data_IF_432352537167
#
_entry.id   IF_432352537167
#
_cell.length_a   1.000
_cell.length_b   1.000
_cell.length_c   1.000
_cell.angle_alpha   90.00
_cell.angle_beta   90.00
_cell.angle_gamma   90.00
#
_symmetry.space_group_name_H-M   'P 1'
#
loop_
_entity.id
_entity.type
_entity.pdbx_description
1 polymer ?
#
# COMPACT_ATOMS: atom_id res chain seq x y z
N UNK A 1 -47.95 50.50 -17.20
CA UNK A 1 -47.81 50.62 -15.58
C UNK A 1 -47.83 49.59 -15.24
N UNK A 2 -46.17 48.70 -14.92
CA UNK A 2 -46.66 46.90 -15.30
C UNK A 2 -46.77 46.00 -13.71
N UNK A 3 -47.34 44.91 -14.45
CA UNK A 3 -48.12 44.17 -13.51
C UNK A 3 -46.77 43.64 -12.57
N UNK A 4 -45.37 43.97 -12.95
CA UNK A 4 -44.26 42.74 -12.27
C UNK A 4 -43.61 43.69 -11.00
N UNK A 5 -44.33 44.33 -10.54
CA UNK A 5 -44.20 45.36 -8.76
C UNK A 5 -44.47 44.62 -7.61
N UNK A 6 -45.49 43.59 -7.65
CA UNK A 6 -45.77 42.89 -6.81
C UNK A 6 -45.58 41.08 -6.04
N UNK A 7 -44.61 40.79 -6.98
CA UNK A 7 -43.92 39.58 -6.79
C UNK A 7 -42.55 39.37 -5.89
N UNK A 8 -41.67 40.45 -5.82
CA UNK A 8 -40.48 40.89 -5.41
C UNK A 8 -40.92 41.02 -3.69
N UNK A 9 -41.80 41.27 -3.37
CA UNK A 9 -42.22 41.80 -1.75
C UNK A 9 -42.61 40.27 -1.24
N UNK A 10 -43.30 39.04 -1.55
CA UNK A 10 -42.91 37.72 -0.99
C UNK A 10 -41.80 36.91 -0.94
N UNK A 11 -40.93 37.33 -1.67
CA UNK A 11 -39.84 36.48 -1.46
C UNK A 11 -38.96 36.56 -1.08
N UNK A 12 -38.75 37.77 -0.49
CA UNK A 12 -37.43 38.06 0.40
C UNK A 12 -38.08 37.88 1.98
N UNK A 13 -38.82 37.97 2.14
CA UNK A 13 -39.68 37.45 3.47
C UNK A 13 -39.52 35.52 3.90
N UNK A 14 -39.12 34.95 2.87
CA UNK A 14 -39.05 33.48 2.54
C UNK A 14 -37.41 33.07 3.29
N UNK A 15 -36.60 33.97 2.28
CA UNK A 15 -35.22 33.49 2.54
C UNK A 15 -34.73 34.19 3.79
N UNK A 16 -34.74 35.07 4.44
CA UNK A 16 -34.71 35.28 5.86
C UNK A 16 -35.04 34.27 6.68
N UNK A 17 -36.09 33.47 6.66
CA UNK A 17 -36.98 32.78 7.42
C UNK A 17 -35.82 31.19 7.91
N UNK A 18 -34.90 31.07 6.29
CA UNK A 18 -34.12 29.60 6.24
C UNK A 18 -32.71 30.17 6.99
N UNK A 19 -32.39 31.32 6.73
CA UNK A 19 -31.01 31.88 7.08
C UNK A 19 -30.85 31.62 8.64
N UNK A 20 -31.65 32.16 9.33
CA UNK A 20 -31.69 32.14 10.93
C UNK A 20 -31.74 30.26 11.72
N UNK A 21 -32.99 29.47 10.78
CA UNK A 21 -32.87 28.00 11.07
C UNK A 21 -31.37 27.91 10.79
N UNK A 22 -30.93 27.79 9.87
CA UNK A 22 -29.86 27.59 9.69
C UNK A 22 -28.70 27.86 10.44
N UNK A 23 -28.16 29.22 10.94
CA UNK A 23 -27.24 29.45 12.34
C UNK A 23 -27.38 28.84 12.97
N UNK A 24 -28.76 28.82 13.64
CA UNK A 24 -29.22 28.28 14.92
C UNK A 24 -29.04 26.21 15.44
N UNK A 25 -28.13 25.62 14.30
CA UNK A 25 -27.85 24.31 14.39
C UNK A 25 -26.48 24.25 14.49
N UNK A 26 -25.41 25.33 14.42
CA UNK A 26 -24.12 25.44 14.45
C UNK A 26 -23.78 25.45 15.88
N UNK A 27 -24.42 24.95 17.19
CA UNK A 27 -23.31 25.18 18.44
C UNK A 27 -24.41 24.17 19.05
N UNK A 28 -23.61 23.08 18.49
CA UNK A 28 -23.43 21.81 19.57
C UNK A 28 -22.33 21.60 19.82
N UNK A 29 -22.15 22.20 21.13
CA UNK A 29 -20.78 21.80 21.57
C UNK A 29 -19.90 20.58 21.74
N UNK A 30 -18.88 20.45 20.90
CA UNK A 30 -18.03 19.49 20.82
C UNK A 30 -17.97 18.18 21.55
N UNK A 31 -18.45 16.98 21.83
CA UNK A 31 -17.86 16.13 22.79
C UNK A 31 -16.44 15.65 22.23
N UNK A 32 -15.37 16.45 23.06
CA UNK A 32 -14.44 16.61 23.64
C UNK A 32 -14.00 15.54 24.41
N UNK A 33 -13.89 14.27 24.18
CA UNK A 33 -13.95 13.12 24.08
C UNK A 33 -14.41 12.13 23.68
N UNK A 34 -13.88 11.71 22.35
CA UNK A 34 -13.58 10.34 21.81
C UNK A 34 -11.83 9.99 22.26
N UNK A 35 -11.51 9.57 22.74
CA UNK A 35 -10.20 8.83 23.13
C UNK A 35 -10.36 7.54 21.78
N UNK A 36 -10.60 8.06 20.48
CA UNK A 36 -10.24 7.29 19.51
C UNK A 36 -9.11 6.46 19.82
N UNK A 37 -9.23 5.57 20.08
CA UNK A 37 -8.36 4.40 19.64
C UNK A 37 -7.66 4.47 18.21
N UNK A 38 -6.97 4.79 18.41
CA UNK A 38 -5.95 5.50 17.32
C UNK A 38 -5.98 3.77 16.58
N UNK A 39 -6.87 3.18 15.94
CA UNK A 39 -7.01 1.82 15.16
C UNK A 39 -5.28 2.19 13.97
N UNK A 40 -4.16 2.03 14.76
CA UNK A 40 -2.96 1.98 13.96
C UNK A 40 -3.21 1.21 13.09
N UNK A 41 -3.33 2.27 11.44
CA UNK A 41 -4.01 0.89 10.27
C UNK A 41 -2.71 0.17 9.88
N UNK A 42 -2.74 -0.79 10.23
CA UNK A 42 -1.52 -1.55 10.44
C UNK A 42 -0.98 -2.27 8.75
N UNK A 43 -0.16 -1.63 8.93
CA UNK A 43 0.67 -1.96 7.65
C UNK A 43 0.09 -3.32 7.51
N UNK A 44 -0.68 -4.29 6.88
CA UNK A 44 -1.22 -5.70 6.58
C UNK A 44 -1.47 -5.87 5.22
N UNK A 45 -1.72 -7.38 4.54
CA UNK A 45 -2.24 -7.13 3.53
C UNK A 45 -3.07 -8.70 4.03
N UNK A 46 -3.96 -9.18 3.49
CA UNK A 46 -4.85 -10.41 3.85
C UNK A 46 -4.05 -11.39 3.36
N UNK A 47 -4.04 -12.57 3.93
CA UNK A 47 -3.08 -13.80 3.86
C UNK A 47 -3.80 -14.21 2.94
N UNK A 48 -4.72 -14.10 2.11
CA UNK A 48 -5.70 -15.16 1.27
C UNK A 48 -4.96 -14.13 -0.40
N UNK A 49 -4.23 -13.16 -0.68
CA UNK A 49 -3.58 -12.78 -1.56
C UNK A 49 -2.76 -13.65 -1.51
N UNK A 50 -1.84 -14.12 -0.53
CA UNK A 50 -0.60 -14.88 -0.74
C UNK A 50 -1.36 -16.57 -1.21
N UNK A 51 -2.45 -16.69 -0.55
CA UNK A 51 -2.97 -18.57 -0.94
C UNK A 51 -3.00 -18.91 -2.14
N UNK A 52 -3.24 -17.44 -2.97
CA UNK A 52 -3.35 -17.78 -4.63
C UNK A 52 -2.53 -18.39 -5.15
N UNK A 53 -2.47 -19.73 -5.42
CA UNK A 53 -1.16 -20.70 -5.74
C UNK A 53 -1.05 -20.07 -7.27
N UNK A 54 -2.16 -19.33 -8.32
CA UNK A 54 -1.43 -19.10 -9.72
C UNK A 54 -0.47 -17.69 -9.50
N UNK A 55 -1.00 -16.84 -8.61
CA UNK A 55 -0.18 -15.76 -8.87
C UNK A 55 1.58 -16.02 -8.45
N UNK A 56 1.47 -17.29 -7.31
CA UNK A 56 2.52 -17.21 -6.76
C UNK A 56 3.81 -18.49 -7.75
N UNK A 57 3.03 -18.86 -8.76
CA UNK A 57 3.61 -19.45 -9.97
C UNK A 57 3.81 -18.57 -11.17
N UNK A 58 2.85 -17.60 -11.43
CA UNK A 58 3.10 -16.82 -12.26
C UNK A 58 4.35 -15.54 -12.23
N UNK A 59 4.52 -15.58 -11.13
CA UNK A 59 5.26 -14.36 -10.21
C UNK A 59 7.21 -15.77 -10.65
N UNK A 60 6.74 -16.75 -10.43
CA UNK A 60 8.35 -17.47 -10.16
C UNK A 60 8.69 -18.01 -11.55
N UNK A 61 7.76 -17.94 -12.52
CA UNK A 61 7.62 -18.22 -13.90
C UNK A 61 8.55 -17.28 -14.20
N UNK A 62 7.93 -15.89 -14.71
CA UNK A 62 8.45 -14.69 -14.51
C UNK A 62 9.59 -14.36 -14.73
N UNK A 63 9.99 -14.74 -13.28
CA UNK A 63 11.28 -14.47 -12.50
C UNK A 63 12.24 -15.54 -13.11
N UNK A 64 11.93 -16.59 -13.23
CA UNK A 64 13.15 -17.76 -13.72
C UNK A 64 13.28 -17.23 -14.92
N UNK A 65 12.39 -16.70 -15.81
CA UNK A 65 12.65 -16.92 -17.56
C UNK A 65 13.63 -15.27 -17.42
N UNK A 66 13.57 -14.62 -16.58
CA UNK A 66 14.32 -13.33 -16.65
C UNK A 66 15.97 -13.50 -16.54
N UNK A 67 16.02 -14.00 -15.59
CA UNK A 67 17.18 -14.89 -15.16
C UNK A 67 17.57 -15.40 -15.70
N UNK A 68 17.63 -15.82 -16.89
CA UNK A 68 18.45 -16.33 -17.90
C UNK A 68 18.99 -15.50 -18.78
N UNK A 69 18.51 -14.16 -18.62
CA UNK A 69 19.39 -12.80 -18.95
C UNK A 69 19.96 -12.20 -18.18
N UNK A 70 20.11 -12.48 -16.70
CA UNK A 70 20.39 -11.43 -15.39
C UNK A 70 22.19 -12.46 -15.48
N UNK A 71 22.96 -11.04 -15.64
CA UNK A 71 24.21 -11.40 -16.22
C UNK A 71 24.69 -10.92 -15.12
N UNK A 72 24.05 -10.60 -13.55
CA UNK A 72 24.94 -10.25 -12.62
C UNK A 72 24.01 -11.02 -11.69
N UNK A 73 24.98 -12.29 -11.26
CA UNK A 73 24.59 -13.73 -10.54
C UNK A 73 24.34 -13.49 -8.79
N UNK A 74 25.22 -12.16 -8.86
CA UNK A 74 26.19 -12.16 -7.12
C UNK A 74 25.31 -11.14 -6.61
N UNK A 75 25.19 -9.97 -7.11
CA UNK A 75 24.10 -9.12 -6.16
C UNK A 75 22.59 -9.32 -6.29
N UNK A 76 21.80 -9.16 -5.21
CA UNK A 76 20.79 -9.13 -5.19
C UNK A 76 20.36 -7.94 -5.09
N UNK A 77 19.20 -7.75 -6.05
CA UNK A 77 18.92 -6.40 -6.49
C UNK A 77 17.42 -6.40 -4.91
N UNK A 78 16.37 -7.23 -4.81
CA UNK A 78 15.41 -7.04 -3.55
C UNK A 78 16.63 -8.03 -2.40
N UNK A 79 17.71 -7.21 -1.61
CA UNK A 79 17.97 -8.41 -0.50
C UNK A 79 18.17 -7.69 1.11
N UNK A 80 18.76 -7.85 1.59
CA UNK A 80 18.69 -7.79 2.91
C UNK A 80 19.00 -6.71 3.29
N UNK A 81 20.23 -5.45 2.60
CA UNK A 81 20.92 -4.45 2.63
C UNK A 81 19.45 -3.43 2.84
N UNK A 82 18.14 -4.49 2.20
CA UNK A 82 17.43 -2.95 2.41
C UNK A 82 16.70 -3.29 4.04
N UNK A 83 16.98 -3.91 4.49
CA UNK A 83 16.62 -4.17 6.04
C UNK A 83 17.38 -3.64 7.17
N UNK A 84 18.63 -2.43 6.92
CA UNK A 84 19.67 -2.22 6.94
C UNK A 84 18.84 -0.97 8.23
N UNK A 85 18.94 -0.90 9.36
CA UNK A 85 18.30 0.11 10.70
C UNK A 85 16.87 -0.23 10.06
N UNK A 86 16.16 -1.01 9.35
CA UNK A 86 14.80 -1.15 9.83
C UNK A 86 14.05 -1.89 10.88
N UNK A 87 13.26 -1.11 11.36
CA UNK A 87 12.74 -2.48 12.80
C UNK A 87 11.62 -3.75 11.97
N UNK A 88 11.18 -4.37 13.09
CA UNK A 88 10.13 -5.47 12.35
C UNK A 88 9.21 -5.15 11.92
N UNK A 89 8.12 -4.15 12.47
CA UNK A 89 7.18 -3.62 12.68
C UNK A 89 7.19 -2.77 11.15
N UNK A 90 8.58 -1.78 10.83
CA UNK A 90 8.58 -1.63 9.71
C UNK A 90 8.44 -2.35 8.27
N UNK A 91 8.73 -3.55 8.28
CA UNK A 91 9.20 -4.45 7.31
C UNK A 91 7.99 -4.07 5.86
N UNK A 92 6.96 -4.04 6.66
CA UNK A 92 5.84 -4.05 5.45
C UNK A 92 5.36 -3.11 4.88
N UNK A 93 6.05 -1.61 5.65
CA UNK A 93 5.93 -0.79 4.86
C UNK A 93 7.10 -0.05 4.27
N UNK A 94 8.26 -0.83 4.64
CA UNK A 94 9.06 -1.12 3.45
C UNK A 94 9.40 -1.51 2.34
N UNK A 95 8.12 -3.14 2.45
CA UNK A 95 7.97 -4.01 1.36
C UNK A 95 6.99 -2.96 0.44
N UNK A 96 6.17 -2.30 0.69
CA UNK A 96 5.22 -1.49 0.37
C UNK A 96 6.04 -0.58 -0.83
N UNK A 97 7.10 0.06 -0.22
CA UNK A 97 8.03 1.22 -1.10
C UNK A 97 8.61 0.59 -1.82
N UNK A 98 9.35 -0.93 -2.11
CA UNK A 98 9.74 -1.50 -2.62
C UNK A 98 9.22 -2.33 -3.75
N UNK A 99 7.81 -2.84 -3.17
CA UNK A 99 6.77 -2.85 -4.75
C UNK A 99 7.16 -1.42 -5.53
N UNK A 100 5.79 -0.81 -4.74
CA UNK A 100 5.38 0.61 -5.41
C UNK A 100 6.84 1.24 -6.66
N UNK A 101 7.82 0.85 -6.37
CA UNK A 101 9.05 1.17 -7.34
C UNK A 101 9.29 0.61 -7.94
N UNK A 102 9.44 -0.76 -8.16
CA UNK A 102 9.45 -2.15 -8.84
C UNK A 102 8.22 -2.40 -10.06
N UNK A 103 6.90 -1.85 -9.59
CA UNK A 103 5.71 -1.53 -10.15
C UNK A 103 5.96 -0.56 -10.89
N UNK A 104 6.23 0.87 -10.53
CA UNK A 104 6.22 2.07 -11.17
C UNK A 104 7.24 1.56 -12.54
N UNK A 105 8.63 0.97 -12.36
CA UNK A 105 9.57 0.78 -13.38
C UNK A 105 9.05 -0.19 -14.33
N UNK A 106 8.24 -1.42 -14.27
CA UNK A 106 7.92 -2.21 -15.22
C UNK A 106 6.19 -1.94 -15.81
N UNK A 107 5.53 -1.22 -15.29
CA UNK A 107 4.49 -1.00 -15.61
C UNK A 107 4.10 -1.14 -16.93
N UNK A 108 4.92 -0.07 -17.93
CA UNK A 108 4.93 0.17 -19.49
C UNK A 108 6.20 -0.65 -19.96
N UNK A 109 6.64 -1.74 -19.38
CA UNK A 109 7.36 -2.50 -19.99
C UNK A 109 6.56 -3.54 -20.57
N UNK A 110 7.79 -3.49 -22.14
CA UNK A 110 6.90 -4.48 -22.97
C UNK A 110 8.08 -5.93 -22.39
N UNK A 111 6.97 -7.03 -22.60
CA UNK A 111 7.67 -8.17 -22.07
C UNK A 111 7.17 -9.57 -22.84
N UNK A 112 8.01 -9.89 -23.07
CA UNK A 112 6.91 -11.28 -24.24
C UNK A 112 6.76 -12.51 -23.25
N UNK A 113 6.90 -12.86 -21.88
CA UNK A 113 6.43 -13.56 -21.31
C UNK A 113 4.80 -12.54 -20.95
N UNK A 114 3.72 -13.91 -21.30
CA UNK A 114 2.34 -13.51 -21.40
C UNK A 114 1.96 -13.77 -19.83
N UNK A 115 2.67 -13.96 -19.03
CA UNK A 115 2.23 -13.80 -17.40
C UNK A 115 2.63 -12.37 -16.94
N UNK A 116 3.51 -11.52 -17.32
CA UNK A 116 4.43 -10.28 -16.97
C UNK A 116 3.36 -9.11 -16.71
N UNK A 117 2.47 -8.70 -17.71
CA UNK A 117 1.22 -7.59 -16.91
C UNK A 117 0.77 -8.20 -15.94
N UNK A 118 -0.24 -9.53 -15.95
CA UNK A 118 -0.03 -9.81 -14.57
C UNK A 118 -0.13 -10.17 -13.18
N UNK A 119 1.09 -10.28 -13.21
CA UNK A 119 2.07 -10.62 -12.22
C UNK A 119 2.34 -8.66 -11.57
N UNK A 120 3.01 -7.87 -12.49
CA UNK A 120 3.04 -6.26 -12.29
C UNK A 120 1.48 -5.82 -12.11
N UNK A 121 0.23 -5.89 -12.36
CA UNK A 121 -0.65 -5.54 -11.73
C UNK A 121 -1.25 -5.94 -10.37
N UNK A 122 -1.26 -7.97 -10.30
CA UNK A 122 -0.76 -8.30 -9.07
C UNK A 122 -0.27 -7.34 -7.63
N UNK A 123 1.11 -6.96 -8.16
CA UNK A 123 2.03 -6.13 -7.47
C UNK A 123 1.15 -4.88 -7.15
N UNK A 124 0.60 -4.18 -7.99
CA UNK A 124 -0.05 -2.92 -7.82
C UNK A 124 -1.39 -3.08 -7.23
N UNK A 125 -1.92 -3.93 -7.26
CA UNK A 125 -3.06 -4.26 -6.42
C UNK A 125 -2.74 -4.74 -4.63
N UNK A 126 -1.50 -5.33 -4.50
CA UNK A 126 -1.24 -5.23 -2.89
C UNK A 126 -0.61 -4.45 -2.52
N UNK A 127 -0.13 -2.90 -3.43
CA UNK A 127 0.12 -1.64 -3.17
C UNK A 127 -0.67 -0.70 -2.97
N UNK A 128 -1.84 -1.12 -3.41
CA UNK A 128 -3.09 -0.08 -3.58
C UNK A 128 -3.70 -0.51 -2.38
N UNK A 129 -3.74 -1.96 -2.07
CA UNK A 129 -4.56 -2.27 -0.55
C UNK A 129 -3.83 -1.69 0.78
N UNK A 130 -2.64 -1.72 0.25
CA UNK A 130 -1.72 -0.83 1.45
C UNK A 130 -1.65 0.90 1.14
N UNK A 131 -2.53 1.48 0.25
CA UNK A 131 -2.44 2.82 0.08
C UNK A 131 -2.27 3.26 1.78
N UNK A 132 -3.03 2.98 2.36
CA UNK A 132 -3.43 3.67 3.72
C UNK A 132 -2.35 3.37 4.87
N UNK A 133 -1.43 2.55 4.58
CA UNK A 133 -0.37 2.28 5.68
C UNK A 133 0.59 2.97 5.25
N UNK A 134 1.13 4.02 6.59
CA UNK A 134 1.97 4.72 6.75
C UNK A 134 2.98 4.25 7.76
N UNK A 135 4.30 5.71 7.55
CA UNK A 135 5.15 5.11 8.71
C UNK A 135 5.00 5.01 10.07
N UNK A 136 5.75 4.43 11.02
CA UNK A 136 5.57 4.84 12.34
C UNK A 136 6.32 6.10 12.62
N UNK A 137 7.50 6.32 12.15
CA UNK A 137 8.79 6.81 12.38
C UNK A 137 9.24 7.73 11.49
N UNK A 138 10.35 8.20 11.52
CA UNK A 138 11.04 8.46 10.94
C UNK A 138 11.24 7.80 9.43
N UNK A 139 11.45 8.23 7.96
CA UNK A 139 11.99 6.74 7.31
C UNK A 139 13.31 7.45 7.02
N UNK A 140 13.68 8.38 6.98
CA UNK A 140 15.12 8.68 6.45
C UNK A 140 16.41 7.53 6.43
N UNK A 141 16.27 6.61 6.87
CA UNK A 141 17.11 4.89 6.85
C UNK A 141 16.24 4.49 5.31
N UNK A 142 14.97 4.48 5.40
CA UNK A 142 14.09 3.53 4.43
C UNK A 142 14.54 4.12 3.07
N UNK A 143 14.59 5.70 3.05
CA UNK A 143 14.59 6.56 1.71
C UNK A 143 15.94 6.04 1.35
N UNK A 144 16.80 6.31 2.64
CA UNK A 144 18.42 5.64 1.94
C UNK A 144 18.46 4.87 1.34
N UNK A 145 18.31 3.71 2.00
CA UNK A 145 18.08 2.14 1.63
C UNK A 145 17.13 1.89 0.01
N UNK A 146 16.34 2.22 0.17
CA UNK A 146 15.56 2.41 -1.35
C UNK A 146 16.37 3.71 -2.53
N UNK A 147 17.21 4.36 -1.79
CA UNK A 147 18.44 5.05 -3.01
C UNK A 147 18.96 4.44 -3.22
N UNK A 148 19.49 3.54 -2.60
CA UNK A 148 20.93 2.58 -2.89
C UNK A 148 20.44 1.93 -3.67
N UNK A 149 19.51 0.71 -3.68
CA UNK A 149 18.95 -0.13 -4.39
C UNK A 149 18.14 0.69 -5.54
N UNK A 150 17.57 1.84 -5.95
CA UNK A 150 17.72 2.58 -7.09
C UNK A 150 19.36 2.50 -7.87
N UNK A 151 19.64 3.19 -7.05
CA UNK A 151 21.27 3.45 -7.66
C UNK A 151 21.78 2.14 -8.52
N UNK A 152 21.52 1.28 -7.49
CA UNK A 152 21.92 -0.29 -7.65
C UNK A 152 21.87 -0.85 -9.48
N UNK A 153 20.00 -0.56 -9.53
CA UNK A 153 19.61 -0.38 -11.04
C UNK A 153 20.01 0.10 -11.77
N UNK A 154 20.65 1.23 -11.87
CA UNK A 154 21.19 2.42 -12.80
C UNK A 154 22.66 2.10 -12.89
N UNK A 155 22.96 1.48 -12.27
CA UNK A 155 24.82 1.39 -12.21
C UNK A 155 24.66 -0.28 -13.48
N UNK A 156 23.94 -1.19 -13.28
CA UNK A 156 23.69 -2.02 -13.80
C UNK A 156 22.86 -2.06 -15.17
N UNK A 157 22.84 -0.75 -15.51
CA UNK A 157 22.21 -0.55 -17.23
C UNK A 157 21.03 -0.96 -18.10
N UNK A 158 21.11 -1.56 -18.96
CA UNK A 158 20.53 -2.74 -19.96
C UNK A 158 20.31 -3.63 -18.75
N UNK A 159 20.52 -4.61 -17.92
CA UNK A 159 21.10 -5.83 -17.17
C UNK A 159 20.22 -5.55 -15.81
N UNK A 160 19.97 -4.28 -15.57
CA UNK A 160 19.04 -3.40 -14.21
C UNK A 160 17.52 -4.20 -14.53
N UNK A 161 16.70 -4.09 -15.49
CA UNK A 161 15.63 -4.81 -16.06
C UNK A 161 15.43 -6.57 -16.03
N UNK A 162 16.21 -7.08 -16.47
CA UNK A 162 16.34 -8.49 -16.13
C UNK A 162 16.97 -9.36 -15.09
N UNK A 163 17.75 -8.19 -14.31
CA UNK A 163 17.90 -8.41 -12.72
C UNK A 163 16.70 -8.07 -12.26
N UNK A 164 15.52 -7.18 -12.19
CA UNK A 164 14.17 -6.50 -11.52
C UNK A 164 13.94 -7.66 -11.51
N UNK A 165 13.53 -7.90 -12.99
CA UNK A 165 12.12 -8.82 -13.50
C UNK A 165 12.79 -10.29 -12.36
N UNK A 166 13.86 -10.93 -12.58
CA UNK A 166 14.54 -11.91 -12.64
C UNK A 166 14.48 -12.22 -10.85
N UNK A 167 14.34 -11.15 -10.05
CA UNK A 167 13.85 -11.14 -8.55
C UNK A 167 12.70 -11.09 -8.14
N UNK A 168 11.32 -11.02 -8.96
CA UNK A 168 10.23 -10.87 -8.58
C UNK A 168 9.53 -11.83 -7.68
N UNK A 169 10.37 -12.92 -7.51
CA UNK A 169 9.97 -13.90 -6.83
C UNK A 169 10.72 -13.92 -5.38
N UNK A 170 11.81 -13.67 -5.14
CA UNK A 170 12.03 -12.78 -3.88
C UNK A 170 10.97 -11.28 -3.83
N UNK A 171 10.85 -10.24 -4.42
CA UNK A 171 10.02 -9.53 -3.66
C UNK A 171 8.64 -10.33 -3.25
N UNK A 172 8.04 -11.13 -4.06
CA UNK A 172 6.82 -12.01 -3.73
C UNK A 172 6.80 -12.32 -2.40
N UNK A 173 8.21 -13.10 -1.77
CA UNK A 173 8.40 -13.80 -0.45
C UNK A 173 8.63 -12.68 0.34
N UNK A 174 9.54 -12.02 0.20
CA UNK A 174 9.67 -10.73 1.53
C UNK A 174 8.45 -10.39 1.05
N UNK A 175 7.49 -9.53 0.50
CA UNK A 175 6.61 -8.60 0.85
C UNK A 175 5.15 -9.77 1.58
N UNK A 176 5.05 -11.00 1.44
CA UNK A 176 4.01 -11.96 1.71
C UNK A 176 4.50 -12.08 3.57
N UNK A 177 5.99 -12.29 4.06
CA UNK A 177 6.26 -12.32 4.99
C UNK A 177 6.26 -11.20 5.94
N UNK A 178 6.24 -9.95 5.24
CA UNK A 178 6.18 -9.11 5.86
C UNK A 178 5.08 -8.24 6.25
N UNK A 179 3.70 -8.48 5.25
CA UNK A 179 2.56 -7.78 5.26
C UNK A 179 1.47 -9.01 5.93
N UNK A 180 1.85 -10.21 5.49
CA UNK A 180 0.35 -11.21 5.47
C UNK A 180 0.17 -11.03 7.02
N UNK A 181 -1.37 -10.52 7.04
CA UNK A 181 -1.45 -10.49 8.54
C UNK A 181 -1.42 -12.32 9.07
N UNK A 182 -1.39 -12.24 10.85
CA UNK A 182 -1.19 -13.09 11.57
C UNK A 182 -2.35 -13.71 11.31
N UNK A 183 -2.97 -14.67 11.71
CA UNK A 183 -4.05 -15.17 12.33
C UNK A 183 -4.53 -14.76 13.73
N UNK A 184 -5.38 -14.55 13.98
CA UNK A 184 -5.62 -14.03 15.32
C UNK A 184 -6.15 -15.08 16.35
N UNK A 185 -5.27 -15.70 16.85
CA UNK A 185 -5.20 -16.86 17.90
C UNK A 185 -6.46 -16.47 18.43
N UNK A 186 -7.54 -17.71 18.13
CA UNK A 186 -8.61 -17.68 18.65
C UNK A 186 -8.44 -17.55 20.51
N UNK A 187 -8.92 -16.42 21.17
CA UNK A 187 -8.45 -16.57 22.46
C UNK A 187 -9.03 -18.25 23.35
N UNK A 188 -7.87 -18.42 23.85
CA UNK A 188 -7.77 -19.41 24.68
C UNK A 188 -9.26 -18.94 26.10
N UNK A 189 -10.42 -19.18 25.65
CA UNK A 189 -11.05 -18.62 27.07
C UNK A 189 -10.74 -19.67 28.14
N UNK A 190 -10.06 -19.14 28.93
CA UNK A 190 -9.42 -19.84 30.42
C UNK A 190 -11.05 -20.36 30.94
N UNK A 191 -11.47 -21.81 31.06
CA UNK A 191 -12.36 -21.71 31.80
C UNK A 191 -12.00 -21.77 32.93
N UNK A 192 -13.13 -20.62 34.13
CA UNK A 192 -12.83 -20.78 35.42
C UNK A 192 -13.60 -22.04 35.63
N UNK A 193 -12.74 -23.08 36.33
CA UNK A 193 -13.66 -24.19 37.21
C UNK A 193 -13.99 -23.83 38.31
N UNK A 194 -14.61 -23.17 38.83
CA UNK A 194 -14.52 -23.00 40.64
C UNK A 194 -15.73 -24.73 40.99
N UNK A 195 -14.35 -25.59 42.00
CA UNK A 195 -14.92 -26.73 42.21
C UNK A 195 -14.70 -26.27 44.22
#
# INVERSE_FOLDING_TARGET
>A
MDPWKNWTRCSLLWVFCCYYLFLLTVASPLPLNQTGTLNNQSCSLSRNHFRKFAFKNMTYTVAREARVYDKDTVNRFVGQDLYINVTRNEHCYLMKRVTDTVTHVLHDLKNPNPNFHEVIYFFAHLTTELRDCKPTADTTYIEGNLKRMKNKLEQLGDNGMNKMIGELDLLYDYLRDACASKKASKGHQGKKNNG
#
